data_IF_811174617773
#
_entry.id   IF_811174617773
#
_cell.length_a   1.000
_cell.length_b   1.000
_cell.length_c   1.000
_cell.angle_alpha   90.00
_cell.angle_beta   90.00
_cell.angle_gamma   90.00
#
_symmetry.space_group_name_H-M   'P 1'
#
loop_
_entity.id
_entity.type
_entity.pdbx_description
1 polymer ?
#
# COMPACT_ATOMS: atom_id res chain seq x y z
N UNK A 1 -5.48 23.46 -32.64
CA UNK A 1 -6.69 24.06 -32.34
C UNK A 1 -6.74 23.93 -30.86
N UNK A 2 -7.49 25.63 -30.75
CA UNK A 2 -7.21 26.32 -29.62
C UNK A 2 -7.49 25.79 -27.87
N UNK A 3 -6.69 25.32 -26.94
CA UNK A 3 -6.99 24.67 -25.65
C UNK A 3 -6.91 25.30 -24.75
N UNK A 4 -8.09 25.56 -23.66
CA UNK A 4 -8.33 26.14 -22.19
C UNK A 4 -8.11 25.54 -21.22
N UNK A 5 -7.65 25.84 -20.12
CA UNK A 5 -7.93 24.95 -18.94
C UNK A 5 -8.34 25.88 -17.68
N UNK A 6 -9.22 25.76 -17.44
CA UNK A 6 -9.77 25.92 -15.81
C UNK A 6 -9.34 25.17 -14.53
N UNK A 7 -8.56 26.02 -13.57
CA UNK A 7 -8.75 25.99 -12.39
C UNK A 7 -9.62 25.13 -11.54
N UNK A 8 -10.98 26.17 -11.40
CA UNK A 8 -12.19 25.49 -10.61
C UNK A 8 -12.50 23.87 -11.32
N UNK A 9 -12.89 23.82 -12.34
CA UNK A 9 -12.90 22.40 -13.09
C UNK A 9 -12.20 21.46 -13.44
N UNK A 10 -11.08 22.02 -12.95
CA UNK A 10 -9.85 20.69 -13.06
C UNK A 10 -9.85 20.28 -14.65
N UNK A 11 -10.36 20.71 -15.27
CA UNK A 11 -9.95 20.25 -16.79
C UNK A 11 -9.75 21.29 -17.90
N UNK A 12 -9.77 20.65 -19.11
CA UNK A 12 -9.51 21.47 -20.27
C UNK A 12 -10.57 21.81 -21.58
N UNK A 13 -10.44 22.18 -21.36
CA UNK A 13 -11.28 22.92 -22.88
C UNK A 13 -11.53 22.94 -24.02
N UNK A 14 -11.95 22.87 -25.58
CA UNK A 14 -11.22 23.18 -26.77
C UNK A 14 -12.39 24.04 -27.32
N UNK A 15 -11.83 25.35 -27.76
CA UNK A 15 -12.64 26.26 -28.83
C UNK A 15 -13.30 26.01 -29.56
N UNK A 16 -14.57 25.72 -30.04
CA UNK A 16 -15.27 24.87 -30.61
C UNK A 16 -15.79 23.56 -30.75
N UNK A 17 -15.47 23.19 -29.55
CA UNK A 17 -16.29 21.88 -28.88
C UNK A 17 -16.96 22.11 -27.82
N UNK A 18 -15.99 23.19 -27.20
CA UNK A 18 -17.30 23.41 -25.85
C UNK A 18 -17.85 24.64 -26.01
N UNK A 19 -18.95 25.33 -26.30
CA UNK A 19 -20.11 25.97 -26.13
C UNK A 19 -19.96 27.20 -25.21
N UNK A 20 -20.01 26.54 -24.03
CA UNK A 20 -19.36 27.48 -22.87
C UNK A 20 -17.93 27.03 -22.30
N UNK A 21 -17.43 27.87 -21.72
CA UNK A 21 -16.05 27.72 -20.74
C UNK A 21 -16.44 28.58 -19.47
N UNK A 22 -16.02 28.09 -18.34
CA UNK A 22 -15.60 28.91 -17.11
C UNK A 22 -15.37 30.02 -17.30
N UNK A 23 -15.11 31.33 -16.34
CA UNK A 23 -14.90 32.66 -16.50
C UNK A 23 -13.63 32.61 -15.97
N UNK A 24 -12.79 31.76 -15.64
CA UNK A 24 -11.60 31.27 -15.00
C UNK A 24 -10.82 30.18 -16.30
N UNK A 25 -10.92 30.13 -17.13
CA UNK A 25 -10.30 29.49 -18.29
C UNK A 25 -9.19 30.35 -18.88
N UNK A 26 -7.89 29.59 -18.60
CA UNK A 26 -6.79 30.39 -19.46
C UNK A 26 -6.66 29.24 -20.67
N UNK A 27 -5.65 29.94 -21.88
CA UNK A 27 -5.03 29.26 -22.86
C UNK A 27 -4.19 28.96 -22.39
N UNK A 28 -3.83 27.09 -22.69
CA UNK A 28 -2.92 26.51 -22.19
C UNK A 28 -2.12 26.06 -24.11
N UNK A 29 -0.95 25.81 -24.04
CA UNK A 29 -0.48 25.20 -24.88
C UNK A 29 -0.53 23.63 -25.16
N UNK A 30 -0.49 22.91 -26.15
CA UNK A 30 -0.37 21.38 -26.63
C UNK A 30 0.27 20.77 -25.57
N UNK A 31 1.96 21.58 -25.82
CA UNK A 31 2.81 20.82 -25.20
C UNK A 31 2.78 20.77 -23.52
N UNK A 32 2.27 21.88 -22.88
CA UNK A 32 1.58 22.01 -21.42
C UNK A 32 0.62 20.82 -21.31
N UNK A 33 -0.72 20.90 -21.94
CA UNK A 33 -1.18 19.82 -21.54
C UNK A 33 -0.76 18.74 -21.80
N UNK A 34 0.00 17.81 -22.81
CA UNK A 34 0.71 17.04 -22.62
C UNK A 34 1.52 16.35 -21.35
N UNK A 35 2.58 17.55 -21.39
CA UNK A 35 3.29 16.97 -20.51
C UNK A 35 2.47 17.28 -18.64
N UNK A 36 1.29 17.79 -18.86
CA UNK A 36 1.12 17.88 -17.05
C UNK A 36 -0.56 17.37 -17.13
N UNK A 37 -1.43 17.18 -18.47
CA UNK A 37 -2.77 16.04 -18.20
C UNK A 37 -2.54 15.43 -18.98
N UNK A 38 -2.18 15.27 -19.92
CA UNK A 38 -2.45 13.92 -20.87
C UNK A 38 -1.52 13.03 -20.55
N UNK A 39 -0.32 13.22 -20.13
CA UNK A 39 0.60 12.03 -19.72
C UNK A 39 1.69 12.26 -18.28
N UNK A 40 0.98 12.87 -17.22
CA UNK A 40 2.02 13.34 -16.21
C UNK A 40 2.33 11.97 -15.88
N UNK A 41 4.08 12.58 -15.36
CA UNK A 41 5.08 11.23 -14.35
C UNK A 41 4.12 10.79 -13.48
N UNK A 42 5.06 8.95 -13.31
CA UNK A 42 3.78 8.98 -11.88
C UNK A 42 4.88 9.63 -10.61
N UNK A 43 4.14 9.68 -9.25
CA UNK A 43 4.21 10.19 -8.36
C UNK A 43 4.20 11.97 -8.31
N UNK A 44 3.46 12.45 -9.47
CA UNK A 44 3.25 13.94 -9.71
C UNK A 44 1.69 14.15 -9.10
N UNK A 45 1.75 15.63 -8.73
CA UNK A 45 0.57 15.79 -8.69
C UNK A 45 0.50 17.67 -9.46
N UNK A 46 -0.86 17.80 -9.61
CA UNK A 46 -1.30 18.90 -10.39
C UNK A 46 -1.46 19.86 -9.46
N UNK A 47 -1.29 21.08 -9.59
CA UNK A 47 -0.89 22.62 -8.99
C UNK A 47 -1.31 23.09 -9.64
N UNK A 48 -1.55 24.96 -9.20
CA UNK A 48 -1.65 25.86 -10.12
C UNK A 48 -0.71 27.41 -9.35
N UNK A 49 -0.47 28.18 -10.50
CA UNK A 49 -0.05 29.22 -10.32
C UNK A 49 -1.03 30.26 -9.84
N UNK A 50 -0.53 31.46 -9.83
CA UNK A 50 -1.50 32.81 -9.39
C UNK A 50 -2.24 33.06 -10.66
N UNK A 51 -1.68 32.33 -12.10
CA UNK A 51 -2.58 32.27 -13.07
C UNK A 51 -2.98 31.31 -13.82
N UNK A 52 -3.87 30.20 -12.37
CA UNK A 52 -4.19 29.09 -13.12
C UNK A 52 -4.30 28.21 -14.01
N UNK A 53 -2.39 28.66 -14.48
CA UNK A 53 -1.82 27.79 -15.38
C UNK A 53 -1.56 26.37 -14.47
N UNK A 54 -1.61 25.30 -15.49
CA UNK A 54 -1.30 23.92 -14.40
C UNK A 54 -0.21 23.92 -14.25
N UNK A 55 0.70 23.11 -13.36
CA UNK A 55 1.88 23.08 -13.35
C UNK A 55 1.76 21.21 -12.19
N UNK A 56 3.03 20.37 -12.38
CA UNK A 56 3.56 19.43 -11.77
C UNK A 56 4.29 19.75 -10.90
N UNK A 57 3.79 19.19 -9.40
CA UNK A 57 4.82 19.62 -8.10
C UNK A 57 5.04 17.69 -8.12
N UNK A 58 6.06 17.70 -7.34
CA UNK A 58 5.96 15.95 -6.23
C UNK A 58 5.36 15.43 -5.59
N UNK A 59 4.48 14.86 -5.87
CA UNK A 59 3.35 14.24 -4.39
C UNK A 59 4.02 14.23 -3.51
N UNK A 60 3.28 14.53 -2.13
CA UNK A 60 4.06 14.56 -0.81
C UNK A 60 4.08 12.87 -0.71
N UNK A 61 5.55 12.62 -0.74
CA UNK A 61 5.60 11.36 -0.32
C UNK A 61 4.67 10.95 1.01
N UNK A 62 3.91 10.02 0.79
CA UNK A 62 3.18 9.41 2.11
C UNK A 62 4.47 8.07 2.55
N UNK A 63 5.12 9.76 3.82
CA UNK A 63 6.04 8.83 4.66
C UNK A 63 5.13 7.92 5.38
N UNK A 64 5.03 6.64 4.96
CA UNK A 64 4.06 5.45 5.77
C UNK A 64 5.06 5.39 7.00
N UNK A 65 4.65 5.88 7.67
CA UNK A 65 4.82 5.65 9.39
C UNK A 65 5.89 4.24 9.23
N UNK A 66 7.46 3.82 9.31
CA UNK A 66 7.50 2.08 9.35
C UNK A 66 7.29 1.66 10.76
N UNK A 67 6.87 2.23 11.53
CA UNK A 67 6.23 1.64 12.73
C UNK A 67 4.78 1.13 12.46
N UNK A 68 3.89 1.74 11.64
CA UNK A 68 2.56 1.10 11.21
C UNK A 68 3.21 0.04 10.02
N UNK A 69 4.05 0.17 9.30
CA UNK A 69 4.35 -0.98 8.13
C UNK A 69 4.59 -2.17 8.68
N UNK A 70 5.11 -2.27 9.90
CA UNK A 70 6.15 -3.48 10.43
C UNK A 70 4.94 -3.44 11.20
N UNK A 71 3.72 -2.91 11.70
CA UNK A 71 3.27 -3.88 12.72
C UNK A 71 2.10 -4.18 11.12
N UNK A 72 1.68 -3.87 10.69
CA UNK A 72 0.80 -4.28 9.32
C UNK A 72 1.14 -5.73 8.74
N UNK A 73 2.84 -5.64 8.83
CA UNK A 73 3.80 -6.95 8.69
C UNK A 73 3.22 -8.06 9.57
N UNK A 74 3.38 -7.76 10.63
CA UNK A 74 3.25 -9.06 11.63
C UNK A 74 2.11 -8.81 11.84
N UNK A 75 1.06 -8.51 11.95
CA UNK A 75 -0.64 -8.83 11.54
C UNK A 75 -0.46 -9.59 10.43
N UNK A 76 0.03 -9.70 9.65
CA UNK A 76 -0.51 -10.32 8.37
C UNK A 76 0.36 -11.38 8.63
N UNK A 77 1.37 -11.77 9.15
CA UNK A 77 2.17 -13.55 8.80
C UNK A 77 1.59 -13.72 10.16
N UNK A 78 0.92 -13.32 10.86
CA UNK A 78 0.08 -13.62 12.22
C UNK A 78 -1.43 -14.31 11.70
N UNK A 79 -1.38 -13.81 11.34
CA UNK A 79 -2.75 -14.01 9.82
C UNK A 79 -2.62 -15.48 9.49
N UNK A 80 -1.41 -15.22 8.66
CA UNK A 80 -1.05 -16.54 7.56
C UNK A 80 -0.92 -17.77 8.26
N UNK A 81 -0.66 -17.95 9.38
CA UNK A 81 -0.16 -18.76 10.62
C UNK A 81 -0.97 -19.49 11.51
N UNK A 82 -2.25 -18.43 11.52
CA UNK A 82 -3.47 -18.75 12.47
C UNK A 82 -4.14 -19.89 12.07
N UNK A 83 -4.90 -20.40 11.10
CA UNK A 83 -5.15 -21.15 10.75
C UNK A 83 -4.17 -23.00 11.21
N UNK A 84 -2.75 -23.15 11.21
CA UNK A 84 -2.19 -24.27 11.10
C UNK A 84 -2.80 -24.67 12.43
N UNK A 85 -2.61 -23.71 13.77
CA UNK A 85 -2.86 -23.58 15.41
C UNK A 85 -4.31 -23.98 15.40
N UNK A 86 -5.19 -23.41 14.86
CA UNK A 86 -7.05 -23.76 14.49
C UNK A 86 -6.82 -25.44 14.19
N UNK A 87 -6.47 -25.35 13.08
CA UNK A 87 -6.59 -26.91 12.63
C UNK A 87 -5.92 -28.23 14.04
N UNK A 88 -4.84 -27.93 14.41
CA UNK A 88 -3.93 -28.88 15.03
C UNK A 88 -5.06 -28.75 16.47
N UNK A 89 -5.49 -27.63 17.27
CA UNK A 89 -6.61 -27.88 18.06
C UNK A 89 -7.76 -28.49 17.73
N UNK A 90 -8.33 -28.71 16.93
CA UNK A 90 -9.54 -28.82 16.17
C UNK A 90 -9.34 -30.38 16.20
N UNK A 91 -8.22 -31.31 15.78
CA UNK A 91 -7.60 -32.39 15.35
C UNK A 91 -7.41 -33.08 16.69
N UNK A 92 -6.91 -32.48 17.92
CA UNK A 92 -6.65 -33.11 19.21
C UNK A 92 -8.07 -33.22 19.76
N UNK A 93 -8.54 -32.05 19.55
CA UNK A 93 -10.02 -32.32 20.73
C UNK A 93 -11.05 -33.50 19.88
N UNK A 94 -10.72 -33.69 18.58
CA UNK A 94 -11.57 -34.66 18.35
C UNK A 94 -10.65 -36.26 17.98
N UNK A 95 -9.90 -36.15 18.72
CA UNK A 95 -9.07 -37.31 19.10
C UNK A 95 -8.29 -37.78 17.43
N UNK A 96 -8.44 -37.31 16.60
CA UNK A 96 -7.56 -37.38 15.24
C UNK A 96 -5.95 -37.54 15.17
N UNK A 97 -5.55 -37.92 13.75
CA UNK A 97 -4.29 -37.91 13.78
C UNK A 97 -3.97 -36.56 13.57
N UNK A 98 -3.16 -35.86 14.20
CA UNK A 98 -2.15 -34.34 13.69
C UNK A 98 -1.93 -34.41 12.74
N UNK A 99 -2.01 -33.74 11.95
CA UNK A 99 -0.95 -33.53 10.66
C UNK A 99 0.30 -32.52 11.18
N UNK A 100 0.26 -31.88 11.92
CA UNK A 100 1.48 -31.10 12.45
C UNK A 100 2.01 -32.81 13.98
N UNK A 101 3.42 -32.52 13.87
CA UNK A 101 4.08 -32.92 15.02
C UNK A 101 4.02 -31.93 16.20
N UNK A 102 4.18 -33.02 17.22
CA UNK A 102 4.74 -32.14 18.31
C UNK A 102 5.28 -31.00 18.52
N UNK A 103 6.57 -31.41 17.56
CA UNK A 103 7.65 -30.29 17.80
C UNK A 103 7.58 -29.38 16.83
N UNK A 104 7.04 -29.15 15.25
CA UNK A 104 6.54 -28.53 14.66
C UNK A 104 5.33 -27.46 15.03
N UNK A 105 4.13 -27.69 16.01
CA UNK A 105 3.86 -27.56 16.95
C UNK A 105 4.28 -26.81 17.92
N UNK A 106 5.17 -26.63 18.98
CA UNK A 106 5.63 -26.07 19.32
C UNK A 106 6.76 -24.92 18.57
N UNK A 107 7.03 -25.37 17.56
CA UNK A 107 8.03 -24.14 16.97
C UNK A 107 7.03 -23.14 16.32
N UNK A 108 5.79 -23.35 16.04
CA UNK A 108 4.76 -22.31 15.12
C UNK A 108 4.27 -21.55 17.04
N UNK A 109 4.17 -22.25 18.04
CA UNK A 109 3.65 -21.42 18.73
C UNK A 109 5.03 -20.50 19.81
N UNK A 110 6.12 -20.84 19.43
CA UNK A 110 7.76 -20.03 19.74
C UNK A 110 7.69 -18.92 18.53
N UNK A 111 7.40 -19.43 17.06
CA UNK A 111 7.50 -17.96 16.04
C UNK A 111 6.09 -17.13 16.30
N UNK A 112 5.15 -17.60 16.40
CA UNK A 112 3.97 -16.76 17.09
C UNK A 112 3.92 -15.75 17.92
N UNK A 113 5.11 -16.65 18.63
CA UNK A 113 5.11 -15.10 20.15
C UNK A 113 6.56 -14.30 19.90
N UNK A 114 6.95 -15.05 19.21
CA UNK A 114 8.40 -14.13 18.75
C UNK A 114 7.77 -12.61 18.03
N UNK A 115 6.96 -13.06 16.90
CA UNK A 115 6.33 -12.36 16.16
C UNK A 115 5.28 -11.04 16.80
N UNK A 116 4.86 -11.60 18.21
CA UNK A 116 4.00 -10.70 19.10
C UNK A 116 4.71 -9.87 19.80
N UNK A 117 6.12 -10.82 20.07
CA UNK A 117 7.29 -9.99 21.31
C UNK A 117 7.97 -9.00 20.33
N UNK A 118 8.30 -8.90 19.25
CA UNK A 118 8.96 -8.02 18.62
C UNK A 118 8.66 -6.39 18.67
N UNK A 119 7.56 -6.33 18.09
CA UNK A 119 7.65 -4.91 18.71
C UNK A 119 7.50 -3.87 19.97
N UNK A 120 7.82 -5.32 20.87
CA UNK A 120 8.04 -4.44 22.18
C UNK A 120 10.15 -4.31 22.38
N UNK A 121 10.44 -4.81 21.40
CA UNK A 121 11.74 -4.97 21.64
C UNK A 121 12.69 -3.95 21.05
N UNK A 122 13.88 -3.75 21.49
CA UNK A 122 14.52 -2.47 20.71
C UNK A 122 14.90 -2.62 18.92
N UNK A 123 14.81 -3.27 18.53
CA UNK A 123 15.41 -4.02 17.35
C UNK A 123 14.19 -3.40 16.70
N UNK A 124 12.52 -3.43 17.20
CA UNK A 124 12.20 -2.75 16.14
C UNK A 124 11.90 -1.18 16.02
N UNK A 125 11.76 -0.99 14.59
CA UNK A 125 10.97 -1.48 13.07
C UNK A 125 12.14 -2.27 12.53
N UNK A 126 13.19 -2.45 12.96
CA UNK A 126 14.17 -2.90 11.56
C UNK A 126 13.90 -3.99 11.47
N UNK A 127 13.94 -4.43 10.35
CA UNK A 127 13.63 -5.87 9.13
C UNK A 127 14.12 -7.02 9.15
N UNK A 128 15.62 -6.32 9.29
CA UNK A 128 16.76 -7.27 9.48
C UNK A 128 16.54 -8.11 11.40
N UNK A 129 15.44 -7.78 12.02
CA UNK A 129 15.25 -8.39 13.27
C UNK A 129 14.02 -9.35 13.40
N UNK A 130 13.43 -9.25 11.89
CA UNK A 130 12.14 -10.17 12.17
C UNK A 130 12.32 -11.33 12.33
N UNK A 131 11.32 -12.15 12.57
CA UNK A 131 10.92 -13.37 13.12
C UNK A 131 11.23 -14.12 12.06
N UNK A 132 12.08 -15.33 11.99
CA UNK A 132 12.09 -16.10 10.57
C UNK A 132 11.09 -16.80 11.11
N UNK A 133 10.27 -17.08 9.94
CA UNK A 133 9.25 -18.62 9.83
C UNK A 133 10.20 -19.96 9.89
N UNK A 134 9.58 -21.08 10.38
CA UNK A 134 10.23 -22.25 10.43
C UNK A 134 9.67 -22.52 9.19
N UNK A 135 10.83 -23.43 8.24
CA UNK A 135 10.95 -23.55 7.04
C UNK A 135 9.80 -24.59 6.38
N UNK A 136 9.45 -25.28 7.56
CA UNK A 136 7.83 -26.43 7.09
C UNK A 136 6.50 -25.86 6.86
N UNK A 137 6.24 -24.23 7.34
CA UNK A 137 4.91 -23.60 7.46
C UNK A 137 5.10 -23.57 6.02
N UNK A 138 6.09 -23.18 4.85
CA UNK A 138 5.78 -22.79 3.71
C UNK A 138 5.51 -24.08 3.02
N UNK A 139 5.33 -25.58 3.34
CA UNK A 139 5.36 -26.23 3.08
C UNK A 139 3.88 -27.02 3.34
N UNK A 140 3.13 -26.17 4.38
CA UNK A 140 1.92 -26.71 4.71
C UNK A 140 0.93 -26.07 3.39
N UNK A 141 -0.54 -26.56 3.01
CA UNK A 141 -1.00 -25.95 2.06
C UNK A 141 -2.54 -26.20 2.85
N UNK A 142 -3.50 -25.21 2.76
CA UNK A 142 -4.61 -25.16 2.67
C UNK A 142 -5.79 -25.94 2.18
#
# INVERSE_FOLDING_TARGET
>A
MKRFYSESTQTSYLLGIHPVMPPDVVEISEALYLSVIGNPPVGKIRAHDEKGLPYLIDAPSLALDPYAQEREWRDAELSSVMWLRERHRDQVEISDQTTLTSEQFAELLVYMQALRDWPQTSEFPDSLYRPVPPSWIAQQVD
#
